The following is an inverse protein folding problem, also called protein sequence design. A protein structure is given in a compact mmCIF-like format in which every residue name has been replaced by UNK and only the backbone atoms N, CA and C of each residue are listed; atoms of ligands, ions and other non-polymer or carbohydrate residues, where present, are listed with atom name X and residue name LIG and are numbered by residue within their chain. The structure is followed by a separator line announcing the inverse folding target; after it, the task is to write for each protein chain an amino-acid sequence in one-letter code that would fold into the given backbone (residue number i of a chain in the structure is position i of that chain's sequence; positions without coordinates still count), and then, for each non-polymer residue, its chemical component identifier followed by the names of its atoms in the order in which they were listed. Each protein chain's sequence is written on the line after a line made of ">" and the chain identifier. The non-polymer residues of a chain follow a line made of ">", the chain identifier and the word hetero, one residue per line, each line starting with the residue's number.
data_IF_773287461101
#
_entry.id   IF_773287461101
#
_cell.length_a   1.000
_cell.length_b   1.000
_cell.length_c   1.000
_cell.angle_alpha   90.00
_cell.angle_beta   90.00
_cell.angle_gamma   90.00
#
_symmetry.space_group_name_H-M   'P 1'
#
loop_
_entity.id
_entity.type
_entity.pdbx_description
1 polymer ?
#
# COMPACT_ATOMS: atom_id res chain seq x y z
N UNK A 1 24.03 -13.79 24.74
CA UNK A 1 23.03 -12.98 24.09
C UNK A 1 22.51 -11.26 24.75
N UNK A 2 22.56 -10.42 23.53
CA UNK A 2 22.73 -8.97 24.01
C UNK A 2 21.18 -8.90 24.64
N UNK A 3 20.91 -8.14 25.86
CA UNK A 3 19.76 -8.17 26.41
C UNK A 3 18.68 -6.84 25.17
N UNK A 4 17.46 -7.06 24.69
CA UNK A 4 16.47 -6.46 23.86
C UNK A 4 16.12 -5.75 24.84
N UNK A 5 16.25 -5.40 26.14
CA UNK A 5 15.85 -4.26 27.07
C UNK A 5 16.04 -3.02 26.60
N UNK A 6 17.48 -2.80 26.40
CA UNK A 6 17.57 -1.31 26.15
C UNK A 6 17.49 -0.81 25.09
N UNK A 7 16.94 -1.25 23.85
CA UNK A 7 16.34 -1.18 22.91
C UNK A 7 15.22 -0.94 22.78
N UNK A 8 14.25 -1.91 23.72
CA UNK A 8 12.84 -1.72 24.17
C UNK A 8 12.85 -0.49 25.08
N UNK A 9 13.70 -0.02 25.65
CA UNK A 9 13.24 1.55 27.05
C UNK A 9 13.66 2.84 25.94
N UNK A 10 14.74 1.82 24.86
CA UNK A 10 14.82 3.42 23.60
C UNK A 10 13.56 3.72 22.89
N UNK A 11 12.93 2.72 22.64
CA UNK A 11 11.88 3.14 21.75
C UNK A 11 10.41 3.33 22.34
N UNK A 12 10.12 2.97 23.71
CA UNK A 12 9.52 3.60 24.71
C UNK A 12 9.78 4.86 24.65
N UNK A 13 10.55 5.64 25.09
CA UNK A 13 10.78 7.19 24.76
C UNK A 13 11.01 7.80 23.78
N UNK A 14 10.46 7.10 22.39
CA UNK A 14 9.94 7.79 21.12
C UNK A 14 8.73 7.72 21.37
N UNK A 15 7.45 6.82 22.29
CA UNK A 15 6.25 6.91 22.39
C UNK A 15 5.94 5.89 21.42
N UNK A 16 6.57 4.97 21.12
CA UNK A 16 6.20 3.63 20.59
C UNK A 16 5.69 2.97 21.33
N UNK A 17 4.44 2.28 20.39
CA UNK A 17 3.63 1.40 21.48
C UNK A 17 4.66 0.01 20.84
N UNK A 18 4.26 -1.07 21.69
CA UNK A 18 5.84 -1.97 21.71
C UNK A 18 4.95 -3.38 21.75
N UNK A 19 5.25 -4.26 21.57
CA UNK A 19 4.39 -5.45 21.36
C UNK A 19 5.31 -6.65 21.22
N UNK A 20 5.68 -7.86 22.19
CA UNK A 20 6.38 -9.10 22.08
C UNK A 20 6.04 -9.84 20.69
N UNK A 21 6.97 -10.31 19.93
CA UNK A 21 7.08 -11.36 18.98
C UNK A 21 7.72 -12.34 19.41
N UNK A 22 6.55 -13.64 19.35
CA UNK A 22 8.08 -14.90 19.15
C UNK A 22 9.18 -15.19 17.79
N UNK A 23 9.80 -15.72 18.56
CA UNK A 23 10.66 -16.14 17.39
C UNK A 23 10.63 -16.92 16.54
N UNK A 24 11.37 -16.87 15.28
CA UNK A 24 11.34 -17.48 14.67
C UNK A 24 9.03 -17.59 13.18
N UNK A 25 9.01 -15.96 13.98
CA UNK A 25 7.91 -16.21 13.09
C UNK A 25 7.57 -14.49 13.74
N UNK A 26 6.38 -13.71 12.67
CA UNK A 26 5.75 -12.75 13.02
C UNK A 26 4.68 -12.51 14.14
N UNK A 27 4.39 -13.57 14.73
CA UNK A 27 2.94 -13.49 15.29
C UNK A 27 3.51 -12.88 16.86
N UNK A 28 2.46 -12.33 17.27
CA UNK A 28 2.30 -11.47 18.84
C UNK A 28 2.13 -12.34 20.04
N UNK A 29 3.02 -12.52 21.09
CA UNK A 29 2.86 -13.33 22.11
C UNK A 29 2.04 -13.28 23.24
N UNK A 30 1.20 -11.75 23.14
CA UNK A 30 0.32 -11.03 23.75
C UNK A 30 -1.28 -11.62 22.88
N UNK A 31 -2.16 -11.89 24.12
CA UNK A 31 -3.78 -12.39 24.39
C UNK A 31 -4.45 -11.90 22.99
N UNK A 32 -4.44 -10.59 22.77
CA UNK A 32 -4.94 -9.54 21.65
C UNK A 32 -4.53 -9.02 20.15
N UNK A 33 -3.24 -9.84 20.48
CA UNK A 33 -2.01 -9.74 19.47
C UNK A 33 -1.48 -8.54 19.40
N UNK A 34 -1.10 -7.75 18.42
CA UNK A 34 -0.80 -6.35 18.04
C UNK A 34 -1.45 -4.97 19.15
N UNK A 35 -2.44 -5.62 19.07
CA UNK A 35 -3.75 -4.63 19.60
C UNK A 35 -3.18 -4.84 21.10
N UNK A 36 -2.81 -5.42 21.99
CA UNK A 36 -2.07 -5.04 23.24
C UNK A 36 -1.13 -4.51 23.38
N UNK A 37 -0.61 -3.69 21.77
CA UNK A 37 0.53 -2.89 21.72
C UNK A 37 0.77 -1.85 23.29
N UNK A 38 1.74 -1.67 24.19
CA UNK A 38 1.46 -0.67 25.03
C UNK A 38 3.34 -0.26 25.03
N UNK A 39 2.65 1.20 25.51
CA UNK A 39 4.81 1.66 25.98
C UNK A 39 4.97 1.94 27.59
N UNK A 40 3.64 1.32 28.52
CA UNK A 40 4.02 1.17 29.71
C UNK A 40 5.54 -0.13 29.30
N UNK A 41 6.70 0.12 29.80
CA UNK A 41 7.68 -1.00 30.53
C UNK A 41 7.26 -2.29 30.95
N UNK A 42 6.65 -1.58 32.49
CA UNK A 42 6.14 -3.01 33.22
C UNK A 42 4.97 -3.56 32.57
N UNK A 43 4.24 -3.69 31.65
CA UNK A 43 2.92 -4.20 30.86
C UNK A 43 3.82 -5.28 30.57
N UNK A 44 4.44 -3.97 29.21
CA UNK A 44 5.69 -5.08 28.59
C UNK A 44 6.45 -6.15 28.85
N UNK A 45 6.84 -6.06 29.66
CA UNK A 45 7.67 -7.34 30.53
C UNK A 45 6.51 -8.25 31.27
N UNK A 46 5.28 -7.83 31.66
CA UNK A 46 4.64 -8.99 32.02
C UNK A 46 4.32 -9.94 30.63
N UNK A 47 3.70 -9.17 29.88
CA UNK A 47 3.55 -9.90 28.30
C UNK A 47 4.46 -11.10 27.89
N UNK A 48 5.96 -10.33 27.99
CA UNK A 48 7.30 -11.45 27.50
C UNK A 48 7.71 -12.63 28.56
N UNK A 49 6.53 -12.74 29.85
CA UNK A 49 6.95 -13.52 30.48
C UNK A 49 8.33 -14.01 30.57
N UNK A 50 9.19 -13.69 30.51
CA UNK A 50 10.86 -13.94 30.45
C UNK A 50 10.74 -14.97 29.14
N UNK A 51 10.03 -14.80 28.30
CA UNK A 51 10.43 -16.03 26.83
C UNK A 51 11.06 -15.31 26.34
N UNK A 52 12.41 -15.88 25.77
CA UNK A 52 12.69 -14.89 24.13
C UNK A 52 11.90 -14.91 22.99
N UNK A 53 11.50 -13.27 22.66
CA UNK A 53 11.10 -12.62 21.56
C UNK A 53 11.75 -11.89 21.13
N UNK A 54 11.14 -10.91 19.92
CA UNK A 54 11.20 -9.89 18.93
C UNK A 54 10.87 -8.66 19.21
N UNK A 55 10.96 -7.66 18.83
CA UNK A 55 10.17 -6.26 19.32
C UNK A 55 9.30 -6.18 18.21
N UNK A 56 7.82 -6.01 18.14
CA UNK A 56 6.56 -5.69 17.48
C UNK A 56 6.20 -4.46 17.63
N UNK A 57 6.61 -3.23 16.87
CA UNK A 57 5.79 -1.57 16.71
C UNK A 57 4.24 -1.80 15.94
N UNK A 58 3.46 -1.64 17.00
CA UNK A 58 1.91 -1.02 16.30
C UNK A 58 2.22 -0.10 16.11
N UNK A 59 1.92 0.06 14.44
CA UNK A 59 1.86 1.58 13.63
C UNK A 59 0.73 2.17 13.74
N UNK A 60 0.60 3.05 13.12
CA UNK A 60 -0.41 4.00 13.33
C UNK A 60 -0.31 5.24 14.04
N UNK A 61 -1.44 6.16 14.29
CA UNK A 61 -1.59 7.06 15.30
C UNK A 61 -1.09 6.50 16.81
N UNK A 62 -1.54 5.62 17.01
CA UNK A 62 -0.64 4.95 18.52
C UNK A 62 0.75 5.42 19.13
N UNK A 63 1.38 4.82 17.79
CA UNK A 63 2.82 5.38 18.18
C UNK A 63 3.24 6.81 16.95
N UNK A 64 2.28 7.61 16.66
CA UNK A 64 2.61 8.69 15.69
C UNK A 64 3.53 8.65 14.50
N UNK A 65 3.54 7.18 14.09
CA UNK A 65 4.63 6.66 12.71
C UNK A 65 3.86 5.76 12.20
N UNK A 66 4.07 5.88 10.52
CA UNK A 66 3.12 4.63 9.89
C UNK A 66 4.72 4.17 8.81
N UNK A 67 4.31 3.31 8.15
CA UNK A 67 5.84 2.91 7.46
C UNK A 67 5.30 2.04 5.98
N UNK A 68 6.30 2.36 5.40
CA UNK A 68 6.08 2.16 4.12
C UNK A 68 7.44 1.14 3.79
N UNK A 69 6.65 -0.17 3.47
CA UNK A 69 7.35 -1.30 3.64
C UNK A 69 7.73 -1.98 2.21
N UNK A 70 9.15 -2.20 2.05
CA UNK A 70 10.02 -2.52 0.71
C UNK A 70 10.10 -3.61 0.61
N UNK A 71 9.71 -4.36 0.09
CA UNK A 71 9.75 -5.97 -0.25
C UNK A 71 10.70 -6.15 -1.79
N UNK A 72 11.86 -6.43 -1.71
CA UNK A 72 12.81 -6.47 -2.79
C UNK A 72 12.62 -7.85 -3.46
N UNK A 73 11.87 -8.56 -2.41
CA UNK A 73 11.51 -9.94 -3.58
C UNK A 73 10.29 -9.91 -4.35
N UNK A 74 9.53 -8.95 -4.03
CA UNK A 74 8.33 -8.50 -5.01
C UNK A 74 8.51 -7.04 -5.61
N UNK A 75 9.96 -6.77 -6.01
CA UNK A 75 9.81 -5.66 -7.39
C UNK A 75 9.83 -4.51 -6.74
N UNK A 76 9.79 -4.52 -4.94
CA UNK A 76 9.59 -3.37 -4.23
C UNK A 76 10.67 -2.01 -4.23
N UNK A 77 12.03 -2.10 -4.45
CA UNK A 77 13.11 -1.32 -5.05
C UNK A 77 12.39 -0.77 -6.35
N UNK A 78 12.65 -1.27 -7.33
CA UNK A 78 11.81 -1.29 -8.64
C UNK A 78 11.21 -0.36 -8.48
N UNK A 79 9.26 -0.11 -7.67
CA UNK A 79 8.30 0.32 -7.57
C UNK A 79 8.52 1.76 -6.53
N UNK A 80 9.46 1.58 -5.66
CA UNK A 80 10.23 2.93 -5.23
C UNK A 80 11.02 3.80 -6.05
N UNK A 81 11.63 3.79 -7.00
CA UNK A 81 12.53 4.34 -7.91
C UNK A 81 11.35 4.86 -8.74
N UNK A 82 10.57 3.59 -9.75
CA UNK A 82 9.68 4.59 -10.46
C UNK A 82 9.07 5.53 -9.77
N UNK A 83 8.35 5.54 -8.90
CA UNK A 83 7.47 6.29 -7.95
C UNK A 83 8.70 7.52 -7.63
N UNK A 84 9.58 7.37 -6.96
CA UNK A 84 10.91 8.73 -6.97
C UNK A 84 11.14 9.54 -8.67
N UNK A 85 11.00 8.58 -9.48
CA UNK A 85 11.63 9.44 -10.74
C UNK A 85 10.48 9.85 -11.59
N UNK A 86 9.22 9.37 -11.19
CA UNK A 86 7.84 10.14 -11.70
C UNK A 86 7.51 11.58 -10.75
N UNK A 87 7.69 11.26 -9.45
CA UNK A 87 6.80 12.35 -8.50
C UNK A 87 7.87 12.82 -7.43
N UNK A 88 9.40 12.69 -7.31
CA UNK A 88 10.13 12.97 -6.73
C UNK A 88 10.70 11.96 -5.72
N UNK A 89 12.28 12.62 -5.09
CA UNK A 89 12.80 11.92 -3.76
C UNK A 89 11.77 12.01 -2.65
N UNK A 90 12.24 10.65 -2.36
CA UNK A 90 10.98 10.75 -0.40
C UNK A 90 12.33 11.53 0.06
N UNK A 91 12.19 11.91 1.41
CA UNK A 91 13.40 12.85 2.25
C UNK A 91 14.33 11.72 2.77
N UNK A 92 15.06 11.50 3.34
CA UNK A 92 15.66 10.96 3.96
C UNK A 92 14.98 11.50 5.75
N UNK A 93 14.88 9.45 6.17
CA UNK A 93 13.92 9.42 7.16
C UNK A 93 14.30 7.90 7.88
N UNK A 94 14.20 7.70 9.24
CA UNK A 94 14.50 6.82 9.92
C UNK A 94 14.16 5.63 8.71
N UNK A 95 15.19 4.90 8.72
CA UNK A 95 14.68 3.32 8.18
C UNK A 95 15.59 1.81 8.56
N UNK A 96 15.53 1.03 8.04
CA UNK A 96 15.73 -0.27 8.64
C UNK A 96 15.35 -1.35 7.72
N UNK A 97 16.68 -2.57 7.62
CA UNK A 97 16.67 -3.57 6.76
C UNK A 97 15.77 -4.68 7.36
N UNK A 98 15.15 -4.88 6.75
CA UNK A 98 13.61 -6.48 6.99
C UNK A 98 15.33 -7.57 6.66
N UNK A 99 14.74 -8.75 7.46
CA UNK A 99 15.38 -10.06 7.86
C UNK A 99 15.62 -10.78 6.05
N UNK A 100 14.99 -10.38 4.97
CA UNK A 100 14.87 -10.67 3.85
C UNK A 100 15.21 -9.66 2.85
N UNK A 101 16.23 -8.66 3.35
CA UNK A 101 16.78 -7.92 2.41
C UNK A 101 16.37 -6.55 2.01
N UNK A 102 15.12 -6.55 2.42
CA UNK A 102 13.79 -5.46 2.20
C UNK A 102 14.38 -4.30 3.02
N UNK A 103 13.19 -3.29 3.22
CA UNK A 103 13.46 -1.94 3.95
C UNK A 103 12.29 -1.67 4.28
N UNK A 104 12.08 -1.15 5.57
CA UNK A 104 10.88 -0.25 6.41
C UNK A 104 11.53 1.58 6.18
N UNK A 105 11.23 2.07 5.50
CA UNK A 105 11.15 3.60 5.63
C UNK A 105 9.98 4.18 7.00
N UNK A 106 10.34 4.91 7.44
CA UNK A 106 9.02 5.13 9.31
C UNK A 106 8.66 6.60 8.63
N UNK A 107 7.99 7.39 8.61
CA UNK A 107 7.27 8.46 8.51
C UNK A 107 6.25 9.04 9.51
N UNK A 108 6.60 10.48 9.83
CA UNK A 108 5.37 10.97 10.93
C UNK A 108 4.03 10.58 10.44
N UNK A 109 3.47 10.21 11.22
CA UNK A 109 1.78 9.59 11.35
C UNK A 109 1.22 10.62 11.95
N UNK A 110 0.21 11.91 11.58
CA UNK A 110 -0.53 12.80 12.21
C UNK A 110 -1.65 12.62 12.50
N UNK A 111 -2.15 12.92 13.52
CA UNK A 111 -3.65 13.01 14.13
C UNK A 111 -4.99 12.47 13.04
N UNK A 112 -4.88 13.82 12.34
CA UNK A 112 -6.03 14.37 10.89
C UNK A 112 -5.58 12.86 10.12
N UNK A 113 -4.48 12.15 9.47
CA UNK A 113 -4.25 11.39 8.58
C UNK A 113 -5.42 10.00 8.89
N UNK A 114 -6.18 9.72 8.02
CA UNK A 114 -6.93 8.27 8.14
C UNK A 114 -6.12 7.45 7.41
N UNK A 115 -5.09 6.57 7.48
CA UNK A 115 -4.09 5.90 7.07
C UNK A 115 -4.28 4.44 7.48
N UNK A 116 -5.44 3.28 6.92
CA UNK A 116 -4.50 1.82 7.03
C UNK A 116 -3.71 1.15 6.59
N UNK A 117 -3.94 0.05 7.27
CA UNK A 117 -2.84 -1.01 6.52
C UNK A 117 -3.45 -1.17 5.33
N UNK A 118 -2.61 -1.30 4.56
CA UNK A 118 -2.94 -1.69 3.05
C UNK A 118 -1.27 -2.44 2.31
N UNK A 119 -2.17 -3.63 1.61
CA UNK A 119 -0.68 -4.65 1.21
C UNK A 119 -0.56 -4.15 -0.57
N UNK A 120 0.56 -4.25 -0.79
CA UNK A 120 0.48 -4.12 -2.91
C UNK A 120 0.30 -3.28 -3.48
N UNK A 121 0.36 -1.84 -2.45
CA UNK A 121 -0.47 -0.68 -3.30
C UNK A 121 0.34 -0.25 -4.48
N UNK A 122 1.49 -1.23 -4.57
CA UNK A 122 2.00 -1.17 -5.99
C UNK A 122 3.02 -2.68 -5.28
N UNK A 123 3.25 -2.95 -6.82
CA UNK A 123 4.80 -4.44 -6.66
C UNK A 123 5.65 -4.68 -5.64
N UNK A 124 5.76 -5.43 -4.58
CA UNK A 124 6.28 -5.13 -3.24
C UNK A 124 6.72 -3.92 -2.53
N UNK A 125 5.09 -3.45 -2.42
CA UNK A 125 4.90 -1.53 -1.75
C UNK A 125 3.65 -2.19 -1.10
N UNK A 126 4.17 -2.24 0.45
CA UNK A 126 3.47 -1.84 1.65
C UNK A 126 2.89 -1.04 2.67
N UNK A 127 2.00 -0.95 2.90
CA UNK A 127 1.78 0.04 4.02
C UNK A 127 1.26 -0.44 5.56
N UNK A 128 1.91 0.13 6.17
CA UNK A 128 2.52 -0.50 7.67
C UNK A 128 1.54 0.78 8.38
N UNK A 129 -0.23 1.06 8.26
CA UNK A 129 -0.32 2.21 9.16
C UNK A 129 -1.09 1.48 10.52
N UNK A 130 -2.45 2.48 10.40
CA UNK A 130 -3.17 2.21 11.74
C UNK A 130 -4.13 0.85 11.55
N UNK A 131 -3.86 -0.02 12.29
CA UNK A 131 -4.15 -1.88 12.19
C UNK A 131 -3.28 -2.65 11.50
N UNK A 132 -2.05 -2.02 11.60
CA UNK A 132 -0.27 -2.92 10.99
C UNK A 132 0.33 -3.04 12.22
N UNK A 133 1.27 -3.56 11.83
CA UNK A 133 2.88 -3.43 12.54
C UNK A 133 3.77 -4.04 12.09
N UNK A 134 5.35 -3.60 12.40
CA UNK A 134 5.98 -4.04 12.11
C UNK A 134 7.40 -4.79 13.07
N UNK A 135 8.02 -4.99 12.50
CA UNK A 135 9.25 -6.50 13.55
C UNK A 135 10.34 -5.28 13.18
N UNK A 136 11.09 -4.73 15.02
CA UNK A 136 12.01 -3.69 14.94
C UNK A 136 13.35 -4.17 14.86
N UNK A 137 14.41 -3.75 14.44
CA UNK A 137 15.93 -3.72 14.77
C UNK A 137 15.73 -4.11 16.45
N UNK A 138 16.86 -4.67 17.10
CA UNK A 138 17.64 -5.83 16.37
C UNK A 138 17.23 -7.24 16.46
N UNK A 139 16.11 -7.60 16.29
CA UNK A 139 14.79 -8.66 16.08
C UNK A 139 15.51 -9.95 15.12
N UNK A 140 15.38 -10.69 15.67
CA UNK A 140 16.07 -11.92 15.01
C UNK A 140 14.60 -12.71 14.37
N UNK A 141 15.29 -12.49 12.69
CA UNK A 141 14.50 -13.67 11.88
C UNK A 141 14.50 -15.10 11.35
N UNK A 142 14.18 -15.61 10.76
CA UNK A 142 14.49 -16.63 10.21
C UNK A 142 15.77 -16.66 8.75
N UNK A 143 15.58 -15.51 7.96
CA UNK A 143 16.29 -14.68 6.81
C UNK A 143 17.13 -14.26 7.57
N UNK A 144 17.48 -13.66 8.90
CA UNK A 144 18.62 -12.53 9.28
C UNK A 144 18.13 -11.65 9.89
N UNK A 145 18.34 -10.74 10.43
CA UNK A 145 18.14 -9.84 11.41
C UNK A 145 17.56 -8.74 10.70
N UNK A 146 16.61 -8.22 11.15
CA UNK A 146 16.57 -6.72 11.36
C UNK A 146 17.51 -5.46 11.80
N UNK A 147 17.68 -4.54 11.08
CA UNK A 147 18.83 -3.95 10.99
C UNK A 147 18.29 -2.65 11.36
N UNK A 148 19.32 -1.61 12.05
CA UNK A 148 18.55 -0.11 11.71
C UNK A 148 20.08 0.60 10.44
N UNK A 149 19.37 0.96 9.40
CA UNK A 149 20.15 1.47 8.18
C UNK A 149 20.65 3.15 8.92
N UNK A 150 19.57 3.53 9.30
CA UNK A 150 19.27 5.34 9.62
C UNK A 150 18.44 4.53 11.13
N UNK A 151 19.33 4.90 12.08
CA UNK A 151 18.56 4.93 13.84
C UNK A 151 17.71 5.74 13.95
N UNK A 152 16.42 5.70 14.66
CA UNK A 152 15.25 6.59 15.38
C UNK A 152 16.30 7.84 16.72
N UNK A 153 17.32 7.26 16.84
CA UNK A 153 18.40 7.97 17.75
C UNK A 153 18.86 8.72 17.18
N UNK A 154 19.63 8.97 15.98
CA UNK A 154 20.21 9.69 14.86
C UNK A 154 20.25 10.20 13.83
N UNK A 155 18.09 9.99 13.78
CA UNK A 155 17.49 10.20 12.68
C UNK A 155 16.11 10.54 12.86
N UNK A 156 15.98 12.02 12.43
CA UNK A 156 14.15 12.37 12.67
C UNK A 156 13.47 11.20 11.97
N UNK A 157 12.32 11.48 12.43
CA UNK A 157 11.44 10.72 11.43
C UNK A 157 10.97 12.13 10.58
N UNK A 158 10.86 11.86 9.14
CA UNK A 158 10.66 12.86 8.60
C UNK A 158 9.21 12.88 7.81
N UNK A 159 8.34 13.75 8.01
CA UNK A 159 6.71 13.99 6.99
C UNK A 159 6.99 13.41 5.99
N UNK A 160 6.07 12.95 5.69
CA UNK A 160 6.03 11.79 4.31
C UNK A 160 5.95 12.89 2.78
N UNK A 161 6.60 12.91 1.70
CA UNK A 161 6.35 13.83 0.61
C UNK A 161 4.72 13.97 0.21
N UNK A 162 4.26 14.86 -0.22
CA UNK A 162 3.02 15.26 -0.45
C UNK A 162 2.17 13.90 -1.49
N UNK A 163 2.71 13.84 -2.37
CA UNK A 163 2.56 12.43 -3.36
C UNK A 163 2.38 11.28 -2.78
N UNK A 164 3.30 10.86 -1.72
CA UNK A 164 2.92 9.67 -1.34
C UNK A 164 2.20 9.67 -0.39
N UNK A 165 1.76 10.40 0.46
CA UNK A 165 0.59 10.66 1.50
C UNK A 165 -0.64 10.56 0.37
N UNK A 166 -0.78 11.32 -0.58
CA UNK A 166 -2.07 11.73 -1.30
C UNK A 166 -2.27 9.84 -2.39
N UNK A 167 -0.96 9.24 -2.68
CA UNK A 167 -0.67 7.76 -3.38
C UNK A 167 -1.53 7.25 -2.07
N UNK A 168 -0.74 7.03 -0.99
CA UNK A 168 -1.37 6.04 0.29
C UNK A 168 -3.04 6.26 0.78
N UNK A 169 -3.56 7.54 0.50
CA UNK A 169 -4.38 8.11 1.26
C UNK A 169 -5.84 8.19 0.45
N UNK A 170 -5.63 8.27 -1.35
CA UNK A 170 -6.33 8.18 -2.17
C UNK A 170 -7.29 6.15 -2.20
N UNK A 171 -8.01 6.57 -1.52
CA UNK A 171 -9.05 5.12 -1.64
C UNK A 171 -8.74 4.79 -2.90
N UNK A 172 -8.07 3.69 -3.44
CA UNK A 172 -8.06 3.00 -4.66
C UNK A 172 -9.79 2.54 -4.78
N UNK A 173 -10.25 3.16 -5.49
CA UNK A 173 -11.09 2.68 -6.30
C UNK A 173 -10.57 1.17 -6.99
N UNK A 174 -10.79 -0.09 -6.55
CA UNK A 174 -10.13 -0.94 -6.77
C UNK A 174 -9.52 -1.31 -8.55
N UNK A 175 -8.41 -0.96 -8.47
CA UNK A 175 -7.90 -1.24 -9.74
C UNK A 175 -8.14 -2.70 -10.37
N UNK A 176 -9.45 -2.78 -10.58
CA UNK A 176 -9.53 -3.91 -11.84
C UNK A 176 -8.84 -4.36 -12.89
N UNK A 177 -7.73 -3.48 -13.14
CA UNK A 177 -6.80 -3.26 -14.58
C UNK A 177 -6.41 -4.85 -14.66
N UNK A 178 -6.13 -5.61 -14.01
CA UNK A 178 -4.51 -6.80 -14.29
C UNK A 178 -5.74 -7.63 -14.39
N UNK A 179 -7.01 -8.20 -13.65
CA UNK A 179 -8.17 -8.63 -14.32
C UNK A 179 -8.79 -8.42 -15.73
N UNK A 180 -8.73 -7.08 -15.56
CA UNK A 180 -9.60 -6.81 -16.82
C UNK A 180 -8.68 -6.92 -17.99
N UNK A 181 -7.17 -6.80 -18.15
CA UNK A 181 -5.90 -6.95 -19.07
C UNK A 181 -6.28 -8.06 -19.48
N UNK A 182 -6.27 -8.90 -18.47
CA UNK A 182 -6.33 -10.81 -18.96
C UNK A 182 -7.23 -11.19 -19.50
N UNK A 183 -9.00 -10.73 -18.94
CA UNK A 183 -10.03 -10.64 -19.68
C UNK A 183 -10.05 -10.25 -21.17
N UNK A 184 -9.66 -8.78 -20.81
CA UNK A 184 -9.50 -8.52 -22.71
C UNK A 184 -8.68 -9.35 -24.07
N UNK A 185 -7.05 -9.50 -22.96
CA UNK A 185 -6.39 -10.01 -23.96
C UNK A 185 -7.24 -11.66 -24.28
N UNK A 186 -7.88 -12.65 -23.56
CA UNK A 186 -8.96 -13.80 -24.35
C UNK A 186 -9.76 -13.62 -25.02
N UNK A 187 -10.33 -12.16 -24.82
CA UNK A 187 -11.51 -11.53 -25.47
C UNK A 187 -13.10 -12.30 -25.08
N UNK A 188 -13.52 -11.33 -25.39
CA UNK A 188 -15.26 -11.39 -24.96
C UNK A 188 -16.02 -12.09 -25.20
N UNK A 189 -16.71 -13.08 -24.62
CA UNK A 189 -17.75 -13.88 -25.09
C UNK A 189 -19.54 -13.49 -24.78
N UNK A 190 -20.48 -14.28 -25.35
CA UNK A 190 -21.41 -14.22 -24.43
C UNK A 190 -22.13 -14.07 -23.32
N UNK A 191 -22.78 -13.22 -22.12
CA UNK A 191 -22.31 -13.09 -21.15
C UNK A 191 -21.66 -11.61 -20.82
N UNK A 192 -20.01 -11.95 -20.95
CA UNK A 192 -19.34 -11.13 -20.28
C UNK A 192 -18.99 -9.85 -21.62
N UNK A 193 -19.07 -9.97 -23.23
CA UNK A 193 -19.29 -8.69 -23.57
C UNK A 193 -19.62 -7.33 -23.28
N UNK A 194 -20.53 -7.38 -22.69
CA UNK A 194 -21.36 -5.85 -22.40
C UNK A 194 -20.61 -5.02 -21.34
N UNK A 195 -20.74 -6.05 -20.14
CA UNK A 195 -19.69 -5.46 -19.20
C UNK A 195 -18.04 -5.45 -19.73
N UNK A 196 -17.77 -6.15 -20.44
CA UNK A 196 -16.19 -5.64 -21.20
C UNK A 196 -15.52 -4.72 -21.95
N UNK A 197 -16.99 -4.33 -22.60
CA UNK A 197 -16.90 -3.09 -23.45
C UNK A 197 -17.23 -1.92 -22.68
N UNK A 198 -18.05 -2.00 -21.41
CA UNK A 198 -18.06 -0.50 -20.36
C UNK A 198 -16.99 -0.82 -20.09
N UNK A 199 -16.01 -1.59 -19.59
CA UNK A 199 -15.02 -1.53 -18.66
C UNK A 199 -13.87 -1.06 -19.56
N UNK A 200 -13.66 -1.22 -20.65
CA UNK A 200 -12.70 -0.96 -21.79
C UNK A 200 -12.75 0.65 -22.06
N UNK A 201 -14.25 1.63 -22.34
CA UNK A 201 -14.51 2.17 -22.82
C UNK A 201 -13.93 3.15 -21.18
N UNK A 202 -14.69 2.78 -20.55
CA UNK A 202 -14.23 3.65 -18.48
C UNK A 202 -12.22 3.63 -18.48
N UNK A 203 -11.95 2.26 -19.23
CA UNK A 203 -10.97 2.58 -18.83
C UNK A 203 -9.74 3.31 -20.05
N UNK A 204 -10.25 3.71 -21.49
CA UNK A 204 -10.16 3.86 -22.35
C UNK A 204 -10.02 6.34 -21.67
N UNK A 205 -11.19 6.36 -21.49
CA UNK A 205 -11.49 7.83 -21.42
C UNK A 205 -11.12 8.09 -19.92
N UNK A 206 -11.20 7.37 -18.42
CA UNK A 206 -10.72 7.68 -17.29
C UNK A 206 -9.33 8.06 -17.85
N UNK A 207 -8.33 7.40 -18.80
CA UNK A 207 -6.65 7.70 -19.14
C UNK A 207 -6.72 8.89 -19.79
N UNK A 208 -7.77 9.44 -20.44
CA UNK A 208 -7.83 11.06 -20.72
C UNK A 208 -7.76 10.84 -22.55
N UNK A 209 -8.01 10.24 -22.28
CA UNK A 209 -8.31 9.94 -24.39
C UNK A 209 -9.45 10.50 -24.84
N UNK A 210 -9.36 11.66 -25.89
CA UNK A 210 -10.74 11.92 -26.76
C UNK A 210 -11.85 10.98 -26.76
N UNK A 211 -12.83 11.44 -26.84
CA UNK A 211 -13.99 10.64 -27.24
C UNK A 211 -13.96 9.64 -28.74
N UNK A 212 -13.60 10.68 -29.46
CA UNK A 212 -13.47 10.23 -30.70
C UNK A 212 -12.26 8.60 -30.77
N UNK A 213 -11.30 8.60 -30.77
CA UNK A 213 -10.57 7.60 -30.27
C UNK A 213 -10.86 6.97 -29.73
N UNK A 214 -11.56 6.68 -28.53
CA UNK A 214 -11.88 5.91 -27.39
C UNK A 214 -13.30 5.11 -27.87
N UNK A 215 -13.61 5.22 -28.71
CA UNK A 215 -14.75 5.37 -29.57
C UNK A 215 -14.33 4.16 -30.91
N UNK A 216 -13.17 4.66 -31.24
CA UNK A 216 -12.33 4.01 -32.64
C UNK A 216 -11.52 2.79 -32.02
N UNK A 217 -11.20 2.90 -30.75
CA UNK A 217 -10.72 1.59 -30.21
C UNK A 217 -12.07 0.65 -29.55
N UNK A 218 -12.76 1.25 -28.99
CA UNK A 218 -13.48 0.35 -28.00
C UNK A 218 -14.82 -0.64 -29.25
N UNK A 219 -14.95 0.28 -30.71
CA UNK A 219 -15.86 -0.31 -31.80
C UNK A 219 -14.95 -1.58 -32.62
N UNK A 220 -13.70 -1.18 -32.85
CA UNK A 220 -12.45 -2.06 -32.99
C UNK A 220 -12.15 -3.47 -32.41
N UNK A 221 -12.29 -3.01 -30.86
CA UNK A 221 -11.80 -4.12 -29.65
C UNK A 221 -13.32 -5.22 -30.09
N UNK A 222 -14.78 -4.86 -29.79
CA UNK A 222 -15.56 -5.14 -30.22
C UNK A 222 -15.88 -6.18 -31.63
N UNK A 223 -15.29 -5.83 -32.45
CA UNK A 223 -15.36 -6.40 -33.52
C UNK A 223 -14.46 -7.91 -34.35
N UNK A 224 -13.22 -7.49 -33.49
CA UNK A 224 -12.32 -8.43 -33.85
C UNK A 224 -12.26 -9.36 -32.45
N UNK A 225 -12.87 -8.89 -31.18
CA UNK A 225 -12.65 -9.50 -30.21
C UNK A 225 -13.27 -10.23 -28.79
N UNK A 226 -14.78 -9.47 -29.73
CA UNK A 226 -16.26 -10.17 -28.96
C UNK A 226 -17.06 -11.19 -29.89
N UNK A 227 -17.39 -12.57 -29.19
CA UNK A 227 -17.78 -13.41 -29.80
C UNK A 227 -19.28 -14.35 -29.26
N UNK A 228 -20.65 -13.61 -29.99
CA UNK A 228 -20.25 -13.00 -31.04
C UNK A 228 -20.19 -11.02 -30.48
N UNK A 229 -19.46 -10.45 -31.95
CA UNK A 229 -19.70 -9.36 -31.60
C UNK A 229 -21.18 -8.30 -31.42
N UNK A 230 -21.17 -7.75 -30.81
CA UNK A 230 -22.24 -6.70 -30.17
C UNK A 230 -22.60 -5.87 -31.47
N UNK A 231 -23.92 -5.84 -31.67
CA UNK A 231 -24.25 -5.28 -32.82
C UNK A 231 -23.70 -3.90 -32.75
N UNK A 232 -23.92 -2.65 -33.45
CA UNK A 232 -23.58 -1.33 -33.86
C UNK A 232 -24.76 -0.40 -33.09
N UNK A 233 -25.68 -0.57 -32.71
CA UNK A 233 -26.40 -0.07 -31.98
C UNK A 233 -26.46 0.55 -30.66
N UNK A 234 -25.91 -1.66 -29.69
CA UNK A 234 -26.07 -1.93 -28.48
C UNK A 234 -24.34 -0.95 -28.29
N UNK A 235 -23.45 -1.32 -28.65
CA UNK A 235 -22.28 -0.60 -28.31
C UNK A 235 -22.37 0.74 -28.89
N UNK A 236 -23.18 1.52 -29.35
CA UNK A 236 -23.28 3.01 -29.31
C UNK A 236 -23.77 3.01 -27.73
N UNK A 237 -24.84 2.38 -27.93
CA UNK A 237 -25.92 2.87 -26.73
C UNK A 237 -24.62 2.90 -25.38
N UNK A 238 -23.61 1.14 -25.23
CA UNK A 238 -23.00 1.63 -23.90
C UNK A 238 -22.09 2.54 -23.59
N UNK A 239 -21.58 2.58 -25.23
CA UNK A 239 -20.18 4.03 -24.85
C UNK A 239 -21.26 4.94 -24.49
N UNK A 240 -21.78 5.38 -25.41
CA UNK A 240 -22.43 7.04 -24.83
C UNK A 240 -22.78 7.02 -23.20
N UNK A 241 -23.55 5.72 -22.89
CA UNK A 241 -23.96 6.12 -21.63
C UNK A 241 -22.44 6.24 -20.19
N UNK A 242 -20.93 5.28 -21.24
CA UNK A 242 -20.11 5.77 -19.93
C UNK A 242 -19.31 7.16 -20.48
N UNK A 243 -19.29 7.50 -22.27
CA UNK A 243 -19.29 9.02 -22.27
C UNK A 243 -19.56 9.91 -21.43
N UNK A 244 -20.69 9.88 -21.33
CA UNK A 244 -21.42 10.76 -20.68
C UNK A 244 -21.33 10.75 -19.27
N UNK A 245 -21.42 9.93 -18.59
CA UNK A 245 -20.98 9.85 -16.86
C UNK A 245 -19.47 10.15 -16.60
N UNK A 246 -18.88 10.15 -17.65
CA UNK A 246 -17.33 10.79 -17.87
C UNK A 246 -16.90 11.85 -17.63
N UNK A 247 -17.89 12.73 -18.93
CA UNK A 247 -17.95 14.36 -19.22
C UNK A 247 -18.52 14.72 -17.87
N UNK A 248 -19.69 13.96 -17.14
CA UNK A 248 -20.42 14.49 -16.13
C UNK A 248 -19.04 15.05 -14.84
N UNK A 249 -18.36 13.91 -14.53
CA UNK A 249 -17.76 13.53 -13.55
C UNK A 249 -16.03 14.64 -13.81
N UNK A 250 -15.65 14.93 -15.07
CA UNK A 250 -14.84 15.62 -15.55
C UNK A 250 -15.07 17.42 -15.55
N UNK A 251 -16.66 18.20 -15.79
CA UNK A 251 -16.60 18.75 -15.30
C UNK A 251 -17.18 19.35 -13.82
N UNK A 252 -17.32 17.88 -12.92
CA UNK A 252 -17.59 18.75 -11.73
C UNK A 252 -16.19 18.49 -11.46
N UNK A 253 -14.72 18.26 -11.48
CA UNK A 253 -14.05 18.28 -11.05
C UNK A 253 -13.29 20.29 -11.86
N UNK A 254 -13.86 20.12 -13.15
CA UNK A 254 -13.15 22.09 -13.05
C UNK A 254 -13.90 23.03 -12.58
N UNK A 255 -14.80 22.21 -12.30
CA UNK A 255 -15.88 23.37 -10.84
C UNK A 255 -14.92 23.44 -9.55
N UNK A 256 -14.77 22.37 -9.11
CA UNK A 256 -14.20 22.36 -7.94
C UNK A 256 -12.38 23.08 -7.82
N UNK A 257 -11.93 23.37 -8.61
CA UNK A 257 -10.48 24.16 -8.92
C UNK A 257 -11.46 25.61 -8.95
#
# INVERSE_FOLDING_TARGET
>A
MKSLEKYEIAYFNLGWRLFPVKRGNKHPITKNGYKDATNDPTQYQKECDGKMHNIGLATGKQSGVWVLDVDIAHGGEESLNRLQKQFGKIPNTVKSKTQSGGSHLYFQCQENMKLTNRVNVRPGIDIRADGGYVVLPPSKGPKGFYEWLYPPVRTEIAAAPTWLVQMVTKQSVKSNNDGLMSTLADGLTEGSRNMGIAQLAGLLLSHGLNITMAWMLTSSYNKNYCIPPLDDQEILKIFQSIANRELIQRHRWRQAE
#
